data_IF_442534136687
#
_entry.id   IF_442534136687
#
_cell.length_a   1.000
_cell.length_b   1.000
_cell.length_c   1.000
_cell.angle_alpha   90.00
_cell.angle_beta   90.00
_cell.angle_gamma   90.00
#
_symmetry.space_group_name_H-M   'P 1'
#
loop_
_entity.id
_entity.type
_entity.pdbx_description
1 polymer ?
#
# COMPACT_ATOMS: atom_id res chain seq x y z
N UNK A 1 -3.25 -30.15 17.19
CA UNK A 1 -3.91 -29.38 16.04
C UNK A 1 -3.31 -28.06 15.80
N UNK A 2 -2.48 -27.67 14.78
CA UNK A 2 -2.22 -26.42 14.30
C UNK A 2 -3.42 -26.03 13.31
N UNK A 3 -3.57 -24.86 14.29
CA UNK A 3 -4.61 -23.41 14.34
C UNK A 3 -4.11 -22.72 13.16
N UNK A 4 -4.59 -21.86 11.75
CA UNK A 4 -4.39 -21.42 10.61
C UNK A 4 -5.28 -19.94 11.32
N UNK A 5 -4.60 -18.73 11.86
CA UNK A 5 -5.06 -17.63 12.00
C UNK A 5 -5.02 -16.35 10.96
N UNK A 6 -5.66 -15.75 10.33
CA UNK A 6 -5.76 -14.80 9.37
C UNK A 6 -5.32 -13.14 10.29
N UNK A 7 -4.51 -12.97 10.14
CA UNK A 7 -3.85 -11.57 10.87
C UNK A 7 -4.02 -10.19 10.26
N UNK A 8 -4.09 -10.71 8.96
CA UNK A 8 -4.69 -9.17 7.85
C UNK A 8 -4.87 -9.82 6.29
N UNK A 9 -4.23 -8.81 5.50
CA UNK A 9 -4.43 -9.02 4.16
C UNK A 9 -3.64 -7.47 3.51
N UNK A 10 -2.81 -8.37 2.43
CA UNK A 10 -1.79 -7.23 1.59
C UNK A 10 -2.10 -7.36 0.97
N UNK A 11 -2.28 -6.48 -0.02
CA UNK A 11 -2.42 -5.82 -1.47
C UNK A 11 -1.32 -5.18 -2.26
N UNK A 12 -0.31 -6.11 -2.94
CA UNK A 12 0.61 -6.20 -3.76
C UNK A 12 0.18 -5.79 -5.27
N UNK A 13 0.25 -4.31 -5.74
CA UNK A 13 -0.45 -3.35 -6.85
C UNK A 13 1.24 -3.06 -7.57
N UNK A 14 1.07 -3.72 -8.95
CA UNK A 14 1.89 -3.43 -9.65
C UNK A 14 1.19 -2.38 -11.05
N UNK A 15 1.34 -1.20 -10.85
CA UNK A 15 0.89 -0.36 -11.57
C UNK A 15 2.03 0.21 -12.90
N UNK A 16 1.35 -0.12 -14.47
CA UNK A 16 1.92 0.21 -15.35
C UNK A 16 1.49 1.06 -16.28
N UNK A 17 2.41 2.37 -17.24
CA UNK A 17 2.27 3.02 -18.17
C UNK A 17 1.40 4.28 -17.33
N UNK A 18 1.61 4.55 -16.33
CA UNK A 18 1.47 5.66 -15.52
C UNK A 18 2.19 6.84 -16.00
N UNK A 19 1.35 7.88 -15.79
CA UNK A 19 1.94 9.60 -16.09
C UNK A 19 3.41 9.78 -15.57
N UNK A 20 4.40 9.67 -16.59
CA UNK A 20 5.50 9.84 -16.48
C UNK A 20 5.96 11.28 -15.78
N UNK A 21 4.98 12.84 -16.40
CA UNK A 21 5.29 13.90 -15.61
C UNK A 21 4.85 13.77 -14.55
N UNK A 22 3.29 13.18 -13.82
CA UNK A 22 3.31 13.07 -12.34
C UNK A 22 4.49 12.35 -11.41
N UNK A 23 5.12 11.49 -12.40
CA UNK A 23 5.87 10.44 -11.69
C UNK A 23 7.46 11.37 -11.34
N UNK A 24 7.58 12.02 -12.56
CA UNK A 24 9.00 13.13 -11.88
C UNK A 24 9.20 14.07 -11.22
N UNK A 25 8.16 14.64 -10.83
CA UNK A 25 7.19 14.99 -9.72
C UNK A 25 7.11 14.64 -8.31
N UNK A 26 8.17 14.34 -8.13
CA UNK A 26 8.18 13.16 -7.13
C UNK A 26 7.59 13.46 -5.97
N UNK A 27 7.36 14.99 -5.64
CA UNK A 27 6.87 15.67 -4.48
C UNK A 27 5.75 15.67 -4.46
N UNK A 28 4.59 16.05 -5.89
CA UNK A 28 3.44 15.91 -5.87
C UNK A 28 2.97 14.60 -5.99
N UNK A 29 3.60 13.44 -6.34
CA UNK A 29 3.32 12.27 -7.14
C UNK A 29 2.85 11.76 -5.03
N UNK A 30 4.08 11.83 -4.46
CA UNK A 30 4.15 11.81 -3.32
C UNK A 30 2.95 12.39 -1.93
N UNK A 31 2.96 13.57 -2.37
CA UNK A 31 1.54 14.29 -1.43
C UNK A 31 -0.14 13.59 -1.92
N UNK A 32 0.10 13.55 -3.38
CA UNK A 32 -0.96 12.50 -3.99
C UNK A 32 -1.37 11.37 -3.49
N UNK A 33 -0.66 10.46 -3.32
CA UNK A 33 -0.82 9.32 -2.33
C UNK A 33 -0.89 9.91 -1.11
N UNK A 34 -0.07 10.52 -0.54
CA UNK A 34 -0.74 10.07 0.93
C UNK A 34 -2.10 10.60 1.19
N UNK A 35 -1.84 11.32 0.27
CA UNK A 35 -3.66 12.56 0.55
C UNK A 35 -4.87 11.29 0.40
N UNK A 36 -4.55 10.20 -0.69
CA UNK A 36 -5.62 9.16 -1.32
C UNK A 36 -5.57 8.42 -0.28
N UNK A 37 -4.59 7.78 0.81
CA UNK A 37 -4.71 7.28 2.26
C UNK A 37 -5.10 7.48 2.95
N UNK A 38 -5.16 8.62 3.21
CA UNK A 38 -5.58 9.67 4.35
C UNK A 38 -7.71 9.46 4.33
N UNK A 39 -7.99 9.64 3.12
CA UNK A 39 -9.28 9.87 2.06
C UNK A 39 -9.92 8.49 2.54
N UNK A 40 -8.98 7.41 2.49
CA UNK A 40 -9.66 6.03 2.68
C UNK A 40 -10.40 5.33 3.70
N UNK A 41 -10.13 6.15 4.77
CA UNK A 41 -10.78 5.99 6.56
C UNK A 41 -9.44 4.98 6.88
N UNK A 42 -8.11 4.55 6.57
CA UNK A 42 -6.96 4.41 7.21
C UNK A 42 -6.60 5.41 8.07
N UNK A 43 -6.18 4.99 9.38
CA UNK A 43 -5.64 6.09 10.68
C UNK A 43 -3.98 6.03 9.94
N UNK A 44 -3.91 7.11 9.80
CA UNK A 44 -2.49 7.15 9.63
C UNK A 44 -1.88 7.50 10.85
N UNK A 45 -0.48 6.66 11.49
CA UNK A 45 0.11 7.47 12.49
C UNK A 45 1.60 8.14 12.32
N UNK A 46 2.27 8.11 10.96
CA UNK A 46 3.46 8.62 10.63
C UNK A 46 3.63 8.69 9.16
N UNK A 47 4.32 9.02 8.94
CA UNK A 47 5.03 8.79 6.79
C UNK A 47 6.13 9.63 6.63
N UNK A 48 6.49 8.81 5.87
CA UNK A 48 8.01 9.13 5.45
C UNK A 48 8.20 9.17 3.63
N UNK A 49 9.53 9.87 3.00
CA UNK A 49 8.93 10.46 1.43
C UNK A 49 10.50 10.41 1.62
N UNK A 50 11.50 10.22 0.62
CA UNK A 50 12.45 10.05 0.20
C UNK A 50 12.54 9.84 -1.73
N UNK A 51 13.22 10.83 -2.16
CA UNK A 51 13.48 11.31 -3.64
C UNK A 51 14.63 10.77 -3.54
N UNK A 52 14.75 9.96 -4.71
CA UNK A 52 15.91 9.34 -6.06
C UNK A 52 16.78 10.26 -6.53
N UNK A 53 18.16 9.95 -6.69
CA UNK A 53 18.69 10.63 -8.07
C UNK A 53 19.07 10.11 -8.88
N UNK A 54 18.98 10.32 -10.15
CA UNK A 54 18.48 11.27 -10.65
C UNK A 54 16.87 11.54 -10.62
N UNK A 55 16.39 10.68 -10.61
CA UNK A 55 14.69 10.85 -10.17
C UNK A 55 13.72 8.83 -9.83
N UNK A 56 12.32 9.14 -9.64
CA UNK A 56 12.38 7.68 -8.11
C UNK A 56 12.18 8.08 -6.93
N UNK A 57 11.24 7.54 -6.65
CA UNK A 57 11.15 8.00 -4.81
C UNK A 57 10.50 6.73 -4.32
N UNK A 58 10.31 7.10 -2.73
CA UNK A 58 10.14 5.88 -2.19
C UNK A 58 8.68 7.22 -1.10
N UNK A 59 7.37 6.74 -0.79
CA UNK A 59 6.56 7.44 -0.13
C UNK A 59 6.24 5.84 0.94
N UNK A 60 6.03 6.21 1.94
CA UNK A 60 5.69 5.05 3.14
C UNK A 60 4.61 5.94 4.16
N UNK A 61 3.94 5.03 4.59
CA UNK A 61 2.85 6.46 5.53
C UNK A 61 2.71 4.81 6.43
N UNK A 62 3.42 4.59 8.24
CA UNK A 62 2.67 3.91 8.82
C UNK A 62 1.49 4.19 9.14
N UNK A 63 0.72 3.08 9.09
CA UNK A 63 -0.54 2.80 9.85
C UNK A 63 -1.22 2.75 11.17
N UNK A 64 -2.60 2.68 11.78
CA UNK A 64 -2.29 2.31 13.41
C UNK A 64 -2.16 0.95 13.44
N UNK A 65 -2.11 -0.20 12.12
CA UNK A 65 -2.38 -1.78 12.43
C UNK A 65 -1.40 -2.11 11.30
N UNK A 66 -0.58 -1.19 10.46
CA UNK A 66 -0.07 -1.69 9.11
C UNK A 66 0.63 -0.68 8.81
N UNK A 67 0.55 -0.87 6.96
CA UNK A 67 1.22 0.17 6.44
C UNK A 67 0.86 0.44 5.10
N UNK A 68 1.15 1.55 4.21
CA UNK A 68 1.08 1.52 3.05
C UNK A 68 2.52 2.11 2.35
N UNK A 69 2.74 1.92 1.22
CA UNK A 69 3.78 2.44 0.51
C UNK A 69 3.67 2.02 -0.81
N UNK A 70 4.48 2.91 -1.57
CA UNK A 70 4.51 2.84 -2.56
C UNK A 70 6.35 3.48 -3.41
N UNK A 71 6.70 2.66 -4.38
CA UNK A 71 8.17 3.10 -5.08
C UNK A 71 7.66 3.46 -6.66
N UNK A 72 8.23 4.60 -6.75
CA UNK A 72 8.60 4.92 -8.32
C UNK A 72 9.23 4.95 -9.12
N UNK A 73 8.72 4.12 -10.25
CA UNK A 73 10.56 4.64 -11.40
C UNK A 73 9.40 5.40 -12.73
N UNK A 74 10.29 6.73 -12.53
CA UNK A 74 9.47 7.38 -13.70
C UNK A 74 9.85 7.48 -14.66
N UNK A 75 10.92 6.59 -14.88
CA UNK A 75 11.65 5.98 -16.29
C UNK A 75 11.28 5.19 -17.15
N UNK A 76 10.34 4.22 -16.47
CA UNK A 76 9.74 2.89 -16.87
C UNK A 76 8.23 3.39 -17.01
N UNK A 77 7.66 4.81 -16.23
CA UNK A 77 6.72 4.93 -16.28
C UNK A 77 5.44 4.35 -14.98
N UNK A 78 6.33 3.54 -14.14
CA UNK A 78 6.02 2.63 -13.14
C UNK A 78 5.84 2.55 -11.82
N UNK A 79 5.15 2.25 -10.89
CA UNK A 79 5.33 2.13 -9.09
C UNK A 79 4.38 0.55 -8.87
N UNK A 80 5.25 0.35 -7.78
CA UNK A 80 5.09 -0.42 -7.25
C UNK A 80 4.32 -0.04 -5.70
N UNK A 81 2.90 -0.43 -5.15
CA UNK A 81 1.79 0.06 -4.60
C UNK A 81 1.72 -1.03 -3.38
N UNK A 82 2.03 -1.51 -1.91
CA UNK A 82 2.28 -1.97 -0.78
C UNK A 82 0.51 -1.62 -0.37
N UNK A 83 -0.54 -1.90 -0.01
CA UNK A 83 -1.01 -1.83 1.17
C UNK A 83 -1.77 -2.99 1.85
N UNK A 84 -1.12 -2.72 3.33
CA UNK A 84 -1.33 -4.03 3.87
C UNK A 84 -2.66 -3.36 5.06
N UNK A 85 -3.33 -3.89 5.11
CA UNK A 85 -4.30 -3.62 6.83
C UNK A 85 -4.23 -5.45 7.45
N UNK A 86 -4.91 -4.65 8.87
CA UNK A 86 -5.62 -6.32 9.74
C UNK A 86 -6.63 -5.91 10.24
N UNK A 87 -7.40 -4.80 9.66
CA UNK A 87 -8.90 -5.20 9.10
C UNK A 87 -9.39 -5.76 8.23
N UNK A 88 -9.89 -7.14 8.41
CA UNK A 88 -10.21 -8.15 7.47
C UNK A 88 -11.55 -7.53 7.24
N UNK A 89 -12.06 -6.39 7.50
CA UNK A 89 -13.59 -6.16 6.96
C UNK A 89 -13.45 -4.84 5.74
N UNK A 90 -12.18 -4.49 5.85
CA UNK A 90 -12.20 -3.10 5.36
C UNK A 90 -11.79 -3.41 3.60
N UNK A 91 -12.50 -3.30 3.01
CA UNK A 91 -12.17 -3.44 1.48
C UNK A 91 -11.41 -2.20 0.62
N UNK A 92 -10.27 -2.57 0.23
CA UNK A 92 -9.24 -1.40 0.05
C UNK A 92 -8.96 -1.26 -1.48
N UNK A 93 -10.20 -2.31 -2.57
CA UNK A 93 -10.12 -1.84 -3.82
C UNK A 93 -10.19 -0.70 -4.20
N UNK A 94 -11.40 0.45 -3.57
CA UNK A 94 -11.70 1.17 -3.77
C UNK A 94 -10.44 2.76 -3.93
N UNK A 95 -9.65 2.54 -2.98
CA UNK A 95 -8.15 3.08 -2.28
C UNK A 95 -7.21 2.73 -3.85
N UNK A 96 -7.32 1.45 -4.37
CA UNK A 96 -6.81 0.98 -5.13
C UNK A 96 -6.79 1.44 -6.41
N UNK A 97 -8.10 2.31 -6.56
CA UNK A 97 -8.87 2.21 -7.67
C UNK A 97 -8.40 3.96 -8.11
N UNK A 98 -8.60 4.69 -6.99
CA UNK A 98 -8.02 6.28 -6.60
C UNK A 98 -6.50 6.13 -6.98
N UNK A 99 -6.02 5.40 -6.81
CA UNK A 99 -4.30 5.40 -6.57
C UNK A 99 -4.31 5.48 -8.69
N UNK A 100 -4.68 4.43 -8.78
CA UNK A 100 -4.76 4.09 -10.20
C UNK A 100 -5.11 5.17 -10.96
N UNK A 101 -5.94 5.87 -10.90
CA UNK A 101 -6.31 7.04 -11.51
C UNK A 101 -5.74 8.02 -11.74
N UNK A 102 -5.24 8.53 -9.69
CA UNK A 102 -4.15 9.51 -9.95
C UNK A 102 -2.83 9.09 -10.71
N UNK A 103 -2.35 8.08 -10.87
CA UNK A 103 -1.14 7.89 -11.27
C UNK A 103 -1.23 7.77 -13.09
N UNK A 104 -2.56 8.07 -13.34
CA UNK A 104 -3.10 7.61 -15.06
C UNK A 104 -2.77 6.19 -15.51
N UNK A 105 -2.59 5.17 -14.39
CA UNK A 105 -1.72 3.95 -14.95
C UNK A 105 -2.99 3.27 -15.40
N UNK A 106 -2.67 2.81 -17.31
CA UNK A 106 -3.53 1.93 -18.19
C UNK A 106 -3.81 0.26 -17.51
N UNK A 107 -2.19 -0.32 -17.01
CA UNK A 107 -2.41 -1.48 -16.41
C UNK A 107 -2.39 -1.82 -14.81
N UNK A 108 -3.16 -2.63 -14.46
CA UNK A 108 -2.92 -2.50 -13.03
C UNK A 108 -3.23 -3.86 -12.85
N UNK A 109 -2.16 -4.62 -11.99
CA UNK A 109 -2.08 -5.83 -11.62
C UNK A 109 -1.93 -6.49 -9.73
N UNK A 110 -3.11 -6.74 -9.32
CA UNK A 110 -3.24 -6.91 -7.64
C UNK A 110 -3.18 -8.22 -7.23
N UNK A 111 -2.60 -8.54 -6.34
CA UNK A 111 -1.53 -9.52 -5.93
C UNK A 111 -2.75 -9.59 -4.15
N UNK A 112 -3.51 -10.06 -3.79
CA UNK A 112 -4.02 -10.34 -2.62
C UNK A 112 -3.61 -11.33 -2.10
N UNK A 113 -2.54 -11.34 -0.64
CA UNK A 113 -2.01 -12.05 -0.30
C UNK A 113 -2.46 -12.03 1.27
N UNK A 114 -3.17 -13.40 2.04
CA UNK A 114 -3.43 -13.39 3.61
C UNK A 114 -2.00 -13.51 4.13
N UNK A 115 -2.39 -12.80 5.16
CA UNK A 115 -1.16 -12.53 6.66
C UNK A 115 -1.74 -13.88 7.93
N UNK A 116 -1.36 -14.90 7.22
CA UNK A 116 -1.66 -16.51 7.82
C UNK A 116 -0.97 -16.24 9.05
N UNK A 117 -0.80 -16.72 10.40
CA UNK A 117 -0.16 -17.26 11.76
C UNK A 117 0.07 -18.20 11.63
N UNK A 118 0.30 -19.36 11.76
CA UNK A 118 0.54 -20.79 12.18
C UNK A 118 0.81 -20.61 13.46
N UNK A 119 -0.34 -21.37 14.52
CA UNK A 119 -0.31 -21.78 15.66
C UNK A 119 -0.28 -22.90 16.11
N UNK A 120 0.58 -22.97 17.06
CA UNK A 120 1.15 -24.32 18.22
C UNK A 120 0.81 -24.15 19.06
N UNK A 121 -0.02 -25.03 19.60
CA UNK A 121 -0.91 -24.76 20.63
C UNK A 121 -2.57 -24.02 21.01
N UNK A 122 -3.40 -24.29 22.21
CA UNK A 122 -3.96 -23.67 22.33
C UNK A 122 -4.22 -22.33 22.18
N UNK A 123 -4.93 -21.28 21.20
CA UNK A 123 -4.71 -19.92 21.24
C UNK A 123 -5.37 -19.21 22.83
N UNK A 124 -4.29 -18.52 23.42
CA UNK A 124 -4.62 -17.51 24.93
C UNK A 124 -5.07 -16.68 23.98
N UNK A 125 -6.09 -15.94 24.37
CA UNK A 125 -6.77 -15.00 23.87
C UNK A 125 -5.63 -13.87 23.34
N UNK A 126 -5.61 -13.91 21.92
CA UNK A 126 -4.73 -13.39 21.18
C UNK A 126 -5.73 -12.04 20.86
N UNK A 127 -5.87 -10.98 21.32
CA UNK A 127 -6.03 -9.65 21.16
C UNK A 127 -4.74 -9.11 20.12
N UNK A 128 -5.56 -9.57 19.04
CA UNK A 128 -4.23 -9.08 18.00
C UNK A 128 -4.85 -7.73 17.59
N UNK A 129 -4.05 -6.84 17.87
CA UNK A 129 -3.90 -4.99 17.82
C UNK A 129 -5.07 -4.34 18.66
#
# INVERSE_FOLDING_TARGET
>A
MNAQLKLGEHYICDLSDCNRELLYDSEQAGRLFSKAVRESGLTVVDEGFFPFSPHGFTCFLLLAESHASLHAWPEYGYCAVDLFTCDLDLDLTPLINQIKEIFGASQCSIRKVARVAELVGEPEHVNCC
#
